data_IF_559191755308
#
_entry.id   IF_559191755308
#
_cell.length_a   1.000
_cell.length_b   1.000
_cell.length_c   1.000
_cell.angle_alpha   90.00
_cell.angle_beta   90.00
_cell.angle_gamma   90.00
#
_symmetry.space_group_name_H-M   'P 1'
#
loop_
_entity.id
_entity.type
_entity.pdbx_description
1 polymer ?
#
# COMPACT_ATOMS: atom_id res chain seq x y z
N UNK A 1 13.31 -1.05 -9.68
CA UNK A 1 12.05 -1.12 -8.81
C UNK A 1 11.77 -0.13 -7.50
N UNK A 2 11.22 0.47 -7.61
CA UNK A 2 10.96 1.68 -6.52
C UNK A 2 9.82 1.23 -5.95
N UNK A 3 10.05 0.52 -4.73
CA UNK A 3 9.10 0.27 -4.13
C UNK A 3 8.43 1.37 -3.27
N UNK A 4 7.24 1.49 -3.10
CA UNK A 4 6.61 2.96 -2.93
C UNK A 4 6.72 3.69 -1.36
N UNK A 5 7.96 3.02 -0.53
CA UNK A 5 8.52 3.57 0.33
C UNK A 5 8.48 5.27 0.76
N UNK A 6 8.31 5.94 0.14
CA UNK A 6 9.10 7.48 0.26
C UNK A 6 8.76 8.32 0.86
N UNK A 7 7.19 8.38 0.54
CA UNK A 7 6.02 9.39 0.77
C UNK A 7 5.88 9.10 2.37
N UNK A 8 6.50 9.81 3.45
CA UNK A 8 6.01 9.92 4.79
C UNK A 8 5.88 11.49 5.46
N UNK A 9 5.41 12.17 5.10
CA UNK A 9 4.70 13.49 5.66
C UNK A 9 5.63 14.73 5.71
N UNK A 10 5.22 15.83 5.18
CA UNK A 10 5.87 17.01 6.05
C UNK A 10 4.19 17.72 6.05
N UNK A 11 3.82 18.17 6.74
CA UNK A 11 2.95 19.64 7.74
C UNK A 11 1.45 19.37 7.15
N UNK A 12 0.56 19.32 8.00
CA UNK A 12 -0.52 19.55 8.30
C UNK A 12 -1.70 19.81 7.21
N UNK A 13 -2.29 18.72 6.34
CA UNK A 13 -4.01 18.32 6.50
C UNK A 13 -4.15 16.74 5.92
N UNK A 14 -4.60 16.41 7.54
CA UNK A 14 -4.72 14.44 7.36
C UNK A 14 -6.74 14.31 7.13
N UNK A 15 -7.21 14.44 6.50
CA UNK A 15 -8.53 14.37 5.87
C UNK A 15 -8.88 14.22 4.49
N UNK A 16 -8.81 12.74 4.11
CA UNK A 16 -10.20 12.39 3.65
C UNK A 16 -10.26 10.57 3.82
N UNK A 17 -10.83 9.98 4.56
CA UNK A 17 -10.54 8.36 4.44
C UNK A 17 -11.76 8.06 3.82
N UNK A 18 -11.40 7.86 2.41
CA UNK A 18 -12.15 6.98 1.55
C UNK A 18 -12.22 5.28 1.82
N UNK A 19 -13.43 4.63 2.52
CA UNK A 19 -13.38 3.84 2.79
C UNK A 19 -15.03 2.91 2.01
N UNK A 20 -14.75 3.16 0.59
CA UNK A 20 -15.74 2.01 -0.17
C UNK A 20 -16.39 1.15 1.22
N UNK A 21 -18.00 0.99 1.56
CA UNK A 21 -18.13 0.30 2.14
C UNK A 21 -18.77 -0.89 1.22
N UNK A 22 -18.61 -2.10 0.92
CA UNK A 22 -19.28 -3.20 0.33
C UNK A 22 -20.41 -3.43 1.00
N UNK A 23 -21.77 -3.27 0.56
CA UNK A 23 -23.04 -3.39 0.61
C UNK A 23 -23.55 -4.54 1.59
N UNK A 24 -22.63 -5.21 1.92
CA UNK A 24 -22.62 -6.36 2.77
C UNK A 24 -21.82 -6.72 4.16
N UNK A 25 -20.64 -5.56 4.25
CA UNK A 25 -19.96 -5.65 5.13
C UNK A 25 -20.66 -4.99 7.15
N UNK A 26 -20.36 -5.89 7.54
CA UNK A 26 -21.13 -5.40 9.24
C UNK A 26 -21.16 -3.94 9.13
N UNK A 27 -21.74 -3.40 10.00
CA UNK A 27 -22.05 -2.08 10.10
C UNK A 27 -21.09 -1.91 11.05
N UNK A 28 -19.73 -1.61 11.04
CA UNK A 28 -18.84 -1.04 12.50
C UNK A 28 -19.30 0.53 12.76
N UNK A 29 -19.54 0.50 13.69
CA UNK A 29 -19.74 1.98 14.50
C UNK A 29 -18.36 2.82 14.64
N UNK A 30 -18.04 3.78 13.13
CA UNK A 30 -16.85 3.96 13.16
C UNK A 30 -16.51 5.07 14.13
N UNK A 31 -17.89 5.85 14.53
CA UNK A 31 -17.64 7.10 15.03
C UNK A 31 -16.51 7.36 16.48
N UNK A 32 -16.29 5.70 16.65
CA UNK A 32 -15.79 5.45 18.09
C UNK A 32 -13.86 5.17 17.81
N UNK A 33 -13.86 5.38 16.21
CA UNK A 33 -12.34 4.46 16.26
C UNK A 33 -11.56 6.14 16.61
N UNK A 34 -10.60 5.77 17.21
CA UNK A 34 -10.20 6.95 17.84
C UNK A 34 -8.45 6.47 17.23
N UNK A 35 -8.27 7.75 16.06
CA UNK A 35 -7.35 7.59 15.03
C UNK A 35 -6.13 7.81 15.74
N UNK A 36 -5.25 7.13 16.84
CA UNK A 36 -4.03 7.27 17.59
C UNK A 36 -2.72 7.81 16.60
N UNK A 37 -2.52 7.38 15.37
CA UNK A 37 -1.41 7.58 14.55
C UNK A 37 -1.10 9.19 14.26
N UNK A 38 -2.31 9.78 13.97
CA UNK A 38 -1.85 11.42 14.25
C UNK A 38 -2.15 12.39 15.20
N UNK A 39 -2.50 11.70 16.20
CA UNK A 39 -2.84 12.68 17.52
C UNK A 39 -1.76 13.15 17.78
N UNK A 40 -0.43 12.78 17.91
CA UNK A 40 0.89 13.32 17.70
C UNK A 40 1.91 13.66 17.22
N UNK A 41 2.43 14.96 16.50
CA UNK A 41 3.37 14.93 15.30
C UNK A 41 4.62 13.64 15.52
N UNK A 42 5.18 13.12 15.05
CA UNK A 42 6.54 12.28 14.82
C UNK A 42 7.10 12.76 13.69
N UNK A 43 8.29 13.44 14.04
CA UNK A 43 8.98 13.39 12.81
C UNK A 43 9.29 12.73 11.53
N UNK A 44 9.69 13.45 10.54
CA UNK A 44 9.64 12.14 9.38
C UNK A 44 10.56 11.41 9.57
N UNK A 45 10.64 10.22 8.81
CA UNK A 45 11.24 9.34 9.22
C UNK A 45 11.90 9.17 7.86
N UNK A 46 13.04 9.19 7.25
CA UNK A 46 13.64 9.74 5.86
C UNK A 46 13.53 7.93 5.69
N UNK A 47 13.43 7.77 3.80
CA UNK A 47 13.38 6.00 3.64
C UNK A 47 15.24 5.52 3.31
N UNK A 48 14.85 4.77 3.70
CA UNK A 48 16.40 4.29 3.36
C UNK A 48 17.02 4.53 2.02
N UNK A 49 18.31 4.24 1.47
CA UNK A 49 18.82 4.43 -0.12
C UNK A 49 18.27 3.03 -0.58
N UNK A 50 18.28 3.08 -1.75
CA UNK A 50 17.83 1.63 -2.61
C UNK A 50 19.12 0.13 -2.62
N UNK A 51 20.27 1.00 -2.13
CA UNK A 51 21.21 0.29 -1.64
C UNK A 51 21.51 -0.48 -0.17
N UNK A 52 20.66 0.26 0.62
CA UNK A 52 20.72 -0.17 1.52
C UNK A 52 19.10 -1.35 2.22
N UNK A 53 18.49 -1.02 0.79
CA UNK A 53 17.35 -2.07 1.30
C UNK A 53 16.80 -3.14 0.94
N UNK A 54 16.49 -4.11 2.22
CA UNK A 54 16.77 -5.37 1.63
C UNK A 54 15.42 -5.44 0.83
N UNK A 55 15.32 -6.01 0.06
CA UNK A 55 13.76 -6.34 -0.63
C UNK A 55 13.67 -7.83 -0.73
N UNK A 56 12.43 -8.32 -0.50
CA UNK A 56 12.13 -9.97 -0.22
C UNK A 56 11.60 -10.42 -1.37
N UNK A 57 11.47 -11.47 -2.21
CA UNK A 57 10.33 -11.61 -3.28
C UNK A 57 9.83 -12.93 -3.04
N UNK A 58 8.30 -13.18 -2.47
CA UNK A 58 7.41 -14.27 -2.28
C UNK A 58 6.42 -14.80 -3.03
N UNK A 59 7.06 -15.88 -2.95
CA UNK A 59 6.15 -16.67 -4.40
C UNK A 59 5.86 -17.75 -3.50
N UNK A 60 5.80 -18.28 -2.43
CA UNK A 60 6.02 -19.45 -1.31
C UNK A 60 4.81 -19.42 -0.35
N UNK A 61 4.35 -20.30 0.24
CA UNK A 61 3.96 -19.76 1.19
C UNK A 61 4.58 -19.75 2.74
N UNK A 62 5.75 -20.48 3.15
CA UNK A 62 6.58 -20.16 3.97
C UNK A 62 7.23 -18.94 3.74
N UNK A 63 7.69 -18.41 2.73
CA UNK A 63 8.08 -17.04 3.13
C UNK A 63 6.64 -15.48 3.26
N UNK A 64 5.89 -16.67 2.74
CA UNK A 64 4.31 -15.38 3.15
C UNK A 64 4.00 -15.44 4.68
N UNK A 65 4.13 -16.85 5.11
CA UNK A 65 3.85 -16.61 6.69
C UNK A 65 5.55 -16.03 7.21
N UNK A 66 6.76 -16.22 6.82
CA UNK A 66 7.58 -15.32 7.06
C UNK A 66 7.64 -13.90 7.21
N UNK A 67 6.70 -13.30 5.79
CA UNK A 67 6.06 -12.09 5.91
C UNK A 67 5.50 -11.68 6.91
N UNK A 68 4.70 -12.48 6.89
CA UNK A 68 3.33 -12.02 8.24
C UNK A 68 3.69 -11.86 9.16
N UNK A 69 4.37 -12.75 9.47
CA UNK A 69 4.62 -12.46 11.57
C UNK A 69 5.45 -11.33 11.09
N UNK A 70 6.33 -10.77 10.59
CA UNK A 70 7.21 -9.57 9.87
C UNK A 70 6.22 -8.19 10.69
N UNK A 71 5.44 -8.64 9.59
CA UNK A 71 4.23 -7.34 9.12
C UNK A 71 3.08 -7.60 10.83
N UNK A 72 2.86 -8.22 11.68
CA UNK A 72 2.08 -7.83 12.16
C UNK A 72 2.72 -6.98 13.42
N UNK A 73 3.85 -6.93 13.51
CA UNK A 73 4.66 -6.74 14.20
C UNK A 73 4.85 -4.71 13.88
N UNK A 74 4.27 -4.33 12.68
CA UNK A 74 4.43 -3.34 12.26
C UNK A 74 3.11 -1.96 13.25
N UNK A 75 3.41 -1.00 12.92
CA UNK A 75 2.38 0.38 12.84
C UNK A 75 2.01 0.84 11.87
N UNK A 76 2.90 0.64 10.79
CA UNK A 76 2.33 1.20 9.76
C UNK A 76 3.66 0.40 8.41
N UNK A 77 2.20 0.69 7.33
CA UNK A 77 2.79 -0.33 5.71
C UNK A 77 2.37 0.47 4.93
N UNK A 78 3.22 0.73 3.84
CA UNK A 78 2.54 1.14 2.31
C UNK A 78 2.45 -0.05 1.63
N UNK A 79 1.47 0.15 0.49
CA UNK A 79 0.68 -0.76 -0.12
C UNK A 79 0.71 -0.33 -1.45
N UNK A 80 0.88 -1.20 -2.73
CA UNK A 80 0.50 -0.70 -3.78
C UNK A 80 0.15 -2.40 -4.58
N UNK A 81 -0.44 -1.73 -5.61
CA UNK A 81 -0.79 -3.15 -6.47
C UNK A 81 -0.23 -2.87 -7.79
N UNK A 82 -0.06 -4.00 -9.01
CA UNK A 82 0.34 -3.95 -10.20
C UNK A 82 -0.44 -4.70 -11.03
N UNK A 83 -1.45 -4.16 -11.71
CA UNK A 83 -2.54 -5.09 -12.13
C UNK A 83 -2.33 -4.61 -13.85
N UNK A 84 -2.46 -6.06 -14.53
CA UNK A 84 -2.51 -6.22 -15.62
C UNK A 84 -3.53 -6.57 -16.80
N UNK A 85 -3.98 -5.93 -18.00
CA UNK A 85 -5.05 -5.27 -18.61
C UNK A 85 -4.89 -5.84 -19.48
N UNK A 86 -3.91 -6.42 -20.49
CA UNK A 86 -3.77 -6.14 -22.02
C UNK A 86 -3.55 -7.76 -22.12
N UNK A 87 -4.88 -8.17 -23.10
CA UNK A 87 -5.30 -9.38 -23.59
C UNK A 87 -5.68 -10.45 -22.76
N UNK A 88 -6.26 -10.38 -21.61
CA UNK A 88 -6.89 -11.02 -20.62
C UNK A 88 -8.63 -10.41 -20.96
N UNK A 89 -8.85 -11.51 -20.62
CA UNK A 89 -10.60 -11.16 -20.74
C UNK A 89 -11.13 -11.13 -19.49
N UNK A 90 -10.52 -11.54 -18.31
CA UNK A 90 -9.97 -10.86 -16.85
C UNK A 90 -8.97 -10.08 -16.72
N UNK A 91 -9.23 -9.00 -15.55
CA UNK A 91 -8.44 -8.02 -15.80
C UNK A 91 -7.76 -8.89 -13.62
N UNK A 92 -6.75 -9.16 -13.51
CA UNK A 92 -6.35 -9.55 -12.21
C UNK A 92 -4.93 -8.97 -11.80
N UNK A 93 -4.80 -8.59 -10.76
CA UNK A 93 -3.22 -8.39 -9.57
C UNK A 93 -2.53 -9.44 -9.98
N UNK A 94 -1.18 -8.95 -10.34
CA UNK A 94 -0.13 -9.66 -10.55
C UNK A 94 0.71 -9.75 -9.50
N UNK A 95 0.94 -8.50 -9.00
CA UNK A 95 2.05 -8.60 -8.22
C UNK A 95 1.65 -7.32 -6.92
N UNK A 96 1.76 -7.41 -5.39
CA UNK A 96 1.30 -6.53 -4.58
C UNK A 96 2.79 -6.63 -3.90
N UNK A 97 3.03 -5.20 -4.14
CA UNK A 97 4.01 -4.24 -3.78
C UNK A 97 3.38 -4.16 -1.67
N UNK A 98 4.51 -4.47 -0.79
CA UNK A 98 4.07 -4.27 0.90
C UNK A 98 5.43 -3.36 1.17
N UNK A 99 5.81 -1.84 1.69
CA UNK A 99 6.65 -1.78 2.12
C UNK A 99 6.50 -1.90 3.61
N UNK A 100 7.88 -2.03 4.71
CA UNK A 100 7.76 -1.65 6.06
C UNK A 100 8.45 -0.62 6.29
N UNK A 101 9.22 0.29 7.55
CA UNK A 101 10.65 0.76 7.95
C UNK A 101 11.97 0.07 7.37
N UNK A 102 11.84 -1.36 7.71
CA UNK A 102 12.53 -1.70 7.56
C UNK A 102 12.78 -2.70 5.82
N UNK A 103 11.87 -3.17 5.58
CA UNK A 103 11.77 -4.33 4.43
C UNK A 103 11.03 -3.84 3.13
N UNK A 104 11.51 -4.60 2.70
CA UNK A 104 10.41 -4.37 1.27
C UNK A 104 10.11 -4.96 0.65
N UNK A 105 8.50 -6.14 0.17
CA UNK A 105 8.17 -7.56 -0.23
C UNK A 105 7.76 -6.78 -1.18
N UNK A 106 8.13 -8.11 -2.26
CA UNK A 106 6.99 -7.97 -3.97
C UNK A 106 6.71 -9.73 -3.33
N UNK A 107 5.48 -9.55 -3.76
CA UNK A 107 4.57 -11.08 -3.59
C UNK A 107 4.18 -10.61 -4.33
N UNK A 108 4.58 -12.46 -4.92
CA UNK A 108 3.41 -13.00 -6.61
C UNK A 108 2.22 -13.48 -6.39
N UNK A 109 1.36 -12.60 -7.03
CA UNK A 109 -0.15 -12.45 -6.31
C UNK A 109 -1.11 -13.90 -7.03
N UNK A 110 0.26 -13.91 -8.45
CA UNK A 110 -0.75 -15.08 -9.38
C UNK A 110 -0.34 -16.68 -8.54
N UNK A 111 0.62 -16.77 -8.17
CA UNK A 111 1.27 -18.37 -7.41
C UNK A 111 0.38 -18.59 -6.23
N UNK A 112 0.61 -17.10 -5.04
CA UNK A 112 -0.32 -17.25 -3.93
C UNK A 112 -1.92 -16.81 -3.85
N UNK A 113 -1.93 -16.95 -4.93
CA UNK A 113 -3.69 -16.51 -4.80
C UNK A 113 -4.88 -16.66 -3.91
N UNK A 114 -4.54 -18.48 -3.61
CA UNK A 114 -5.90 -18.90 -2.72
C UNK A 114 -5.26 -18.52 -1.28
N UNK A 115 -3.63 -18.11 -0.78
CA UNK A 115 -3.27 -17.99 0.02
C UNK A 115 -3.59 -16.79 0.75
N UNK A 116 -3.44 -15.53 0.08
CA UNK A 116 -3.75 -14.27 0.24
C UNK A 116 -4.54 -13.72 1.34
N UNK A 117 -5.37 -14.23 1.13
CA UNK A 117 -6.64 -14.08 2.38
C UNK A 117 -6.12 -13.78 3.76
N UNK A 118 -4.79 -14.48 4.43
CA UNK A 118 -4.28 -14.66 5.23
C UNK A 118 -3.89 -12.72 5.69
N UNK A 119 -3.56 -11.77 4.54
CA UNK A 119 -3.30 -10.40 4.85
C UNK A 119 -4.27 -9.61 5.84
N UNK A 120 -5.56 -10.32 5.97
CA UNK A 120 -6.62 -9.70 6.56
C UNK A 120 -5.77 -9.49 7.82
N UNK A 121 -5.18 -10.35 8.28
CA UNK A 121 -4.78 -10.14 9.81
C UNK A 121 -4.25 -9.05 9.97
N UNK A 122 -3.70 -8.58 9.01
CA UNK A 122 -3.03 -6.60 9.18
C UNK A 122 -3.66 -5.98 8.31
N UNK A 123 -4.25 -6.28 7.34
CA UNK A 123 -5.03 -5.44 6.30
C UNK A 123 -6.38 -5.01 7.06
N UNK A 124 -6.95 -5.75 7.89
CA UNK A 124 -8.27 -5.40 8.74
C UNK A 124 -7.99 -4.83 9.75
N UNK A 125 -6.49 -4.95 10.61
CA UNK A 125 -6.30 -4.23 11.97
C UNK A 125 -6.41 -2.98 11.83
N UNK A 126 -7.46 -1.76 12.50
CA UNK A 126 -7.42 -1.09 13.26
C UNK A 126 -5.73 -0.05 14.02
N UNK A 127 -5.27 -1.09 14.39
CA UNK A 127 -4.13 -0.48 14.97
C UNK A 127 -2.63 -0.45 13.99
N UNK A 128 -2.93 -0.94 12.64
CA UNK A 128 -1.86 -0.42 11.60
C UNK A 128 -2.22 0.08 10.76
N UNK A 129 -1.77 1.06 10.31
CA UNK A 129 -1.96 2.02 9.30
C UNK A 129 -1.52 1.34 7.89
N UNK A 130 -2.69 1.67 6.91
CA UNK A 130 -2.14 1.07 5.67
C UNK A 130 -2.03 2.46 4.54
N UNK A 131 -0.80 3.06 4.09
CA UNK A 131 -0.37 3.76 3.10
C UNK A 131 -0.81 3.92 2.07
N UNK A 132 -1.59 4.14 1.09
CA UNK A 132 -1.53 4.07 -0.44
C UNK A 132 -1.61 5.37 -1.47
N UNK A 133 -1.54 5.42 -2.44
CA UNK A 133 -1.44 6.66 -3.32
C UNK A 133 -2.64 6.54 -4.33
N UNK A 134 -3.66 7.19 -4.51
CA UNK A 134 -4.60 7.16 -5.50
C UNK A 134 -5.27 5.86 -5.10
N UNK A 135 -5.31 5.13 -3.93
CA UNK A 135 -5.72 3.54 -3.93
C UNK A 135 -6.95 3.02 -3.97
N UNK A 136 -7.97 3.88 -4.59
CA UNK A 136 -9.43 3.47 -4.45
C UNK A 136 -9.35 2.10 -5.53
N UNK A 137 -8.89 2.23 -7.00
CA UNK A 137 -8.53 1.04 -7.45
C UNK A 137 -8.01 -0.42 -7.28
N UNK A 138 -6.98 -0.28 -6.25
CA UNK A 138 -6.36 -0.62 -5.37
C UNK A 138 -6.94 -1.90 -4.49
N UNK A 139 -7.98 -1.09 -3.71
CA UNK A 139 -8.80 -1.78 -2.51
C UNK A 139 -9.57 -2.40 -3.47
N UNK A 140 -10.07 -2.23 -4.46
CA UNK A 140 -11.40 -2.73 -5.15
C UNK A 140 -10.50 -4.09 -5.68
N UNK A 141 -9.71 -3.50 -6.33
CA UNK A 141 -8.87 -5.19 -6.70
C UNK A 141 -8.14 -6.73 -5.46
N UNK A 142 -7.59 -5.72 -4.79
CA UNK A 142 -7.50 -6.88 -3.31
C UNK A 142 -8.78 -7.36 -2.87
N UNK A 143 -9.64 -6.23 -2.70
CA UNK A 143 -11.47 -6.96 -2.45
C UNK A 143 -11.68 -7.92 -3.11
N UNK A 144 -11.72 -7.99 -4.89
CA UNK A 144 -12.25 -9.06 -6.03
C UNK A 144 -11.57 -10.16 -6.02
N UNK A 145 -9.82 -9.42 -6.03
CA UNK A 145 -9.40 -11.17 -6.58
C UNK A 145 -8.97 -12.07 -4.98
N UNK A 146 -8.59 -11.36 -4.02
CA UNK A 146 -8.04 -11.70 -2.53
C UNK A 146 -8.62 -11.59 -1.07
N UNK A 147 -10.29 -11.24 -1.81
CA UNK A 147 -11.06 -11.11 -0.47
C UNK A 147 -10.69 -9.96 0.66
N UNK A 148 -9.50 -9.54 0.14
CA UNK A 148 -9.16 -8.87 1.50
C UNK A 148 -9.54 -7.37 1.44
N UNK A 149 -9.37 -7.03 2.67
CA UNK A 149 -10.50 -5.82 3.42
C UNK A 149 -9.01 -4.86 3.77
N UNK A 150 -9.53 -3.28 3.62
CA UNK A 150 -8.62 -2.40 4.13
C UNK A 150 -9.31 -1.89 5.33
N UNK A 151 -8.62 -1.70 6.66
CA UNK A 151 -9.36 -0.90 7.68
C UNK A 151 -7.79 0.16 7.87
N UNK A 152 -8.51 1.39 8.09
CA UNK A 152 -7.31 2.19 8.92
C UNK A 152 -6.15 2.59 7.81
N UNK A 153 -6.96 2.94 6.79
CA UNK A 153 -5.87 3.76 5.41
C UNK A 153 -5.71 4.69 5.40
N UNK A 154 -4.25 5.44 4.89
CA UNK A 154 -4.46 6.62 4.87
C UNK A 154 -3.66 7.30 3.06
N UNK A 155 -4.59 7.48 2.21
CA UNK A 155 -4.04 8.25 0.64
C UNK A 155 -3.31 9.60 0.48
N UNK A 156 -2.15 9.59 0.31
CA UNK A 156 -1.25 10.65 -0.28
C UNK A 156 -1.74 11.22 -1.41
N UNK A 157 -2.20 10.35 -1.80
CA UNK A 157 -3.13 11.65 -3.27
C UNK A 157 -3.98 12.77 -2.68
N UNK A 158 -5.24 12.06 -1.73
CA UNK A 158 -6.10 13.61 -1.23
C UNK A 158 -5.25 13.79 0.08
N UNK A 159 -4.09 13.34 0.53
CA UNK A 159 -3.53 14.42 1.10
C UNK A 159 -2.91 15.22 0.38
N UNK A 160 -1.88 15.12 -0.52
CA UNK A 160 -0.90 16.01 -1.73
C UNK A 160 -2.44 17.09 -2.01
N UNK A 161 -3.69 16.67 -2.54
CA UNK A 161 -4.68 17.50 -2.38
C UNK A 161 -5.15 18.49 -1.29
N UNK A 162 -5.08 18.16 -0.09
CA UNK A 162 -5.49 18.90 1.51
C UNK A 162 -4.46 20.02 1.48
N UNK A 163 -3.38 19.45 1.07
CA UNK A 163 -2.12 20.48 1.22
C UNK A 163 -2.13 21.04 0.01
N UNK A 164 -2.82 20.90 -1.27
CA UNK A 164 -2.88 22.58 -2.01
C UNK A 164 -1.45 22.14 -2.72
N UNK A 165 -0.86 20.86 -3.19
CA UNK A 165 0.67 20.86 -3.31
C UNK A 165 0.38 21.02 -5.21
N UNK A 166 1.50 21.99 -5.51
CA UNK A 166 1.62 21.68 -7.31
C UNK A 166 0.89 20.79 -7.91
N UNK A 167 1.26 19.29 -7.79
CA UNK A 167 1.09 18.06 -8.33
C UNK A 167 0.48 17.30 -7.30
N UNK A 168 -0.28 15.89 -7.46
CA UNK A 168 -0.90 15.03 -6.81
C UNK A 168 -0.26 13.45 -7.50
N UNK A 169 0.51 13.22 -8.26
CA UNK A 169 0.98 12.37 -8.44
C UNK A 169 1.76 11.89 -7.68
N UNK A 170 2.10 10.42 -7.25
CA UNK A 170 3.31 9.92 -6.86
C UNK A 170 4.64 10.34 -7.45
N UNK A 171 4.68 10.44 -8.73
CA UNK A 171 6.09 11.02 -9.43
C UNK A 171 6.57 12.37 -9.08
N UNK A 172 5.43 13.02 -8.56
CA UNK A 172 6.24 14.68 -7.93
C UNK A 172 6.01 14.17 -6.50
N UNK A 173 5.68 13.62 -5.55
CA UNK A 173 5.37 13.59 -4.38
C UNK A 173 7.17 12.81 -4.16
N UNK A 174 7.58 11.69 -4.65
CA UNK A 174 9.12 11.17 -4.57
C UNK A 174 9.82 11.86 -5.26
N UNK A 175 9.80 12.68 -6.07
CA UNK A 175 10.70 14.00 -6.49
C UNK A 175 10.92 15.21 -5.10
N UNK A 176 9.88 15.57 -5.16
CA UNK A 176 9.86 16.65 -4.15
C UNK A 176 10.16 16.25 -2.71
N UNK A 177 9.92 15.06 -2.13
CA UNK A 177 9.51 14.46 -0.35
C UNK A 177 11.02 13.76 -0.94
N UNK A 178 11.34 12.97 -1.59
CA UNK A 178 12.75 11.72 -1.34
C UNK A 178 14.19 11.67 -2.53
N UNK A 179 13.51 12.91 -3.44
CA UNK A 179 14.75 13.43 -4.18
C UNK A 179 15.01 12.41 -5.25
N UNK A 180 13.77 11.51 -5.66
CA UNK A 180 14.24 10.65 -6.25
C UNK A 180 12.94 10.99 -7.90
N UNK A 181 13.84 10.38 -8.81
CA UNK A 181 12.53 10.76 -10.09
C UNK A 181 12.68 9.24 -10.67
N UNK A 182 10.95 8.99 -10.85
CA UNK A 182 10.80 7.90 -10.87
C UNK A 182 10.66 7.46 -12.65
N UNK A 183 10.89 6.61 -12.75
CA UNK A 183 11.22 6.36 -13.88
C UNK A 183 10.22 4.74 -14.52
N UNK A 184 9.02 6.03 -15.59
CA UNK A 184 7.47 5.25 -15.53
C UNK A 184 7.81 4.76 -16.68
N UNK A 185 8.93 3.73 -17.65
CA UNK A 185 8.74 3.27 -18.88
C UNK A 185 8.37 1.67 -18.38
N UNK A 186 8.48 1.42 -16.96
CA UNK A 186 7.44 -0.12 -16.44
C UNK A 186 5.99 0.20 -16.53
N UNK A 187 6.16 1.47 -16.38
CA UNK A 187 4.09 1.25 -15.78
C UNK A 187 2.87 0.50 -16.68
N UNK A 188 3.54 0.24 -18.35
CA UNK A 188 3.39 -0.06 -19.06
C UNK A 188 3.56 -1.82 -19.56
N UNK A 189 4.53 -2.57 -18.48
CA UNK A 189 5.09 -3.42 -18.56
C UNK A 189 4.42 -4.74 -18.56
N UNK A 190 5.11 -5.83 -19.26
CA UNK A 190 4.37 -7.31 -19.28
C UNK A 190 4.48 -8.12 -17.63
N UNK A 191 3.73 -7.81 -16.24
CA UNK A 191 4.29 -8.12 -15.20
C UNK A 191 3.69 -9.61 -15.04
N UNK A 192 3.23 -10.18 -16.07
CA UNK A 192 3.39 -11.83 -15.88
C UNK A 192 4.43 -12.51 -16.18
N UNK A 193 5.81 -11.39 -16.56
CA UNK A 193 7.21 -11.93 -16.92
C UNK A 193 7.96 -11.60 -15.54
N UNK A 194 7.45 -12.65 -14.33
CA UNK A 194 8.38 -12.55 -13.40
C UNK A 194 9.23 -13.80 -13.08
#
# INVERSE_FOLDING_TARGET
>A
MVCRRQIFYSRETAYSLLVQKPSSAPILNWESIEHTHFKKFKPPCPPKTLEDTTYFYVDTIDKLNNMMDHLKEQQELAVDCERHSYRSYQVFTCLLQISTRSNDYLVDTLVLREELHVLNTVFANLKTLKVFHAGTSDIEWLYNDFGIYIINMFDTFHAAEGLNLTSLSLAYLLKEYCHIVADKQYQLADWRIS
#
